data_IF_315078252223
#
_entry.id   IF_315078252223
#
_cell.length_a   1.000
_cell.length_b   1.000
_cell.length_c   1.000
_cell.angle_alpha   90.00
_cell.angle_beta   90.00
_cell.angle_gamma   90.00
#
_symmetry.space_group_name_H-M   'P 1'
#
loop_
_entity.id
_entity.type
_entity.pdbx_description
1 polymer ?
#
# COMPACT_ATOMS: atom_id res chain seq x y z
N UNK A 1 14.87 1.32 48.21
CA UNK A 1 14.25 2.10 47.48
C UNK A 1 15.33 2.07 46.03
N UNK A 2 16.83 1.67 45.94
CA UNK A 2 17.28 1.25 45.29
C UNK A 2 17.25 0.05 44.29
N UNK A 3 16.98 -0.71 44.92
CA UNK A 3 16.83 -2.22 44.09
C UNK A 3 15.58 -2.11 44.04
N UNK A 4 14.11 -1.80 44.15
CA UNK A 4 12.92 -1.40 43.34
C UNK A 4 13.20 -0.91 42.13
N UNK A 5 13.99 0.18 41.89
CA UNK A 5 14.39 0.61 40.83
C UNK A 5 14.98 -0.33 40.00
N UNK A 6 16.29 -0.65 40.20
CA UNK A 6 16.80 -2.28 39.74
C UNK A 6 15.72 -3.32 39.27
N UNK A 7 14.67 -3.62 39.89
CA UNK A 7 14.03 -4.42 39.38
C UNK A 7 12.66 -3.93 38.42
N UNK A 8 12.54 -2.68 38.44
CA UNK A 8 11.79 -2.28 37.17
C UNK A 8 12.90 -1.89 36.14
N UNK A 9 13.95 -1.70 36.17
CA UNK A 9 14.83 -1.47 34.89
C UNK A 9 15.11 -3.14 34.26
N UNK A 10 15.07 -4.32 35.06
CA UNK A 10 14.97 -5.66 34.85
C UNK A 10 13.89 -5.92 34.04
N UNK A 11 12.76 -5.26 33.97
CA UNK A 11 10.98 -5.72 33.90
C UNK A 11 11.01 -4.67 32.21
N UNK A 12 11.63 -4.04 32.45
CA UNK A 12 11.55 -2.50 31.02
C UNK A 12 11.83 -3.63 29.37
N UNK A 13 12.59 -4.55 29.31
CA UNK A 13 12.79 -5.00 28.22
C UNK A 13 12.33 -6.00 27.55
N UNK A 14 10.73 -6.35 29.03
CA UNK A 14 9.94 -8.05 28.22
C UNK A 14 9.32 -7.11 27.52
N UNK A 15 8.79 -5.69 27.48
CA UNK A 15 8.05 -5.08 26.46
C UNK A 15 8.77 -5.36 25.16
N UNK A 16 8.70 -6.47 24.66
CA UNK A 16 9.32 -6.87 22.84
C UNK A 16 7.49 -6.25 22.45
N UNK A 17 7.08 -5.33 22.47
CA UNK A 17 6.09 -5.12 21.62
C UNK A 17 6.21 -5.24 19.85
N UNK A 18 6.40 -6.30 19.48
CA UNK A 18 7.16 -6.98 18.07
C UNK A 18 5.89 -6.65 17.72
N UNK A 19 5.41 -5.37 16.98
CA UNK A 19 4.21 -4.51 16.43
C UNK A 19 4.96 -5.03 15.12
N UNK A 20 4.56 -6.15 14.47
CA UNK A 20 4.59 -6.42 13.05
C UNK A 20 3.56 -5.83 12.39
N UNK A 21 3.76 -4.88 11.32
CA UNK A 21 3.00 -4.15 10.62
C UNK A 21 2.24 -5.54 9.72
N UNK A 22 0.81 -5.14 9.92
CA UNK A 22 -0.60 -5.76 9.33
C UNK A 22 0.15 -5.90 7.58
N UNK A 23 0.39 -6.87 7.18
CA UNK A 23 1.25 -7.06 5.43
C UNK A 23 -0.50 -6.88 4.57
N UNK A 24 -1.25 -6.01 4.08
CA UNK A 24 -1.97 -6.22 3.00
C UNK A 24 -1.29 -6.72 1.77
N UNK A 25 -2.33 -7.60 1.28
CA UNK A 25 -1.63 -7.85 -0.42
C UNK A 25 -1.79 -6.88 -0.84
N UNK A 26 -1.18 -6.03 -2.06
CA UNK A 26 -1.58 -5.14 -2.97
C UNK A 26 -2.82 -5.31 -3.96
N UNK A 27 -3.16 -6.74 -4.44
CA UNK A 27 -4.65 -6.79 -5.30
C UNK A 27 -5.88 -6.54 -4.18
N UNK A 28 -5.41 -6.62 -2.66
CA UNK A 28 -6.38 -5.68 -1.85
C UNK A 28 -6.51 -4.00 -2.00
N UNK A 29 -5.03 -3.66 -1.54
CA UNK A 29 -4.77 -2.06 -2.01
C UNK A 29 -5.09 -2.00 -3.13
N UNK A 30 -4.71 -2.08 -4.09
CA UNK A 30 -5.26 -1.50 -5.58
C UNK A 30 -6.68 -2.05 -5.23
N UNK A 31 -7.27 -3.06 -5.47
CA UNK A 31 -8.64 -3.02 -5.19
C UNK A 31 -9.90 -2.14 -4.62
N UNK A 32 -9.14 -1.74 -3.43
CA UNK A 32 -9.88 -0.85 -2.33
C UNK A 32 -9.78 0.68 -2.48
N UNK A 33 -8.14 0.78 -3.28
CA UNK A 33 -8.44 2.28 -3.19
C UNK A 33 -9.15 2.79 -4.38
N UNK A 34 -9.31 4.48 -3.84
CA UNK A 34 -10.68 5.06 -4.39
C UNK A 34 -9.95 5.94 -5.38
N UNK A 35 -8.49 5.88 -5.59
CA UNK A 35 -7.55 6.87 -6.21
C UNK A 35 -5.74 6.56 -5.78
N UNK A 36 -5.46 6.15 -7.33
CA UNK A 36 -4.13 5.68 -7.34
C UNK A 36 -3.30 6.67 -8.41
N UNK A 37 -2.18 7.42 -7.57
CA UNK A 37 -1.65 8.62 -8.25
C UNK A 37 -0.37 8.29 -8.38
N UNK A 38 0.26 9.06 -9.01
CA UNK A 38 1.94 9.56 -9.80
C UNK A 38 2.04 10.99 -9.03
N UNK A 39 2.88 11.98 -8.64
CA UNK A 39 3.14 13.37 -8.48
C UNK A 39 4.11 13.33 -7.82
N UNK A 40 4.31 14.70 -7.35
CA UNK A 40 5.19 14.68 -5.73
C UNK A 40 4.52 15.87 -4.87
N UNK A 41 5.38 15.31 -4.00
CA UNK A 41 5.05 16.35 -2.02
C UNK A 41 5.18 18.13 -2.36
N UNK A 42 3.88 18.46 -2.86
CA UNK A 42 4.32 20.21 -3.19
C UNK A 42 4.56 20.95 -1.55
N UNK A 43 4.01 20.74 -0.18
CA UNK A 43 4.43 20.95 0.95
C UNK A 43 3.90 20.29 2.00
N UNK A 44 4.49 20.87 2.98
CA UNK A 44 4.54 19.63 4.17
C UNK A 44 3.92 20.25 5.11
N UNK A 45 3.01 19.70 5.87
CA UNK A 45 2.73 20.62 6.99
C UNK A 45 2.67 19.62 8.20
N UNK A 46 2.05 19.85 9.65
CA UNK A 46 2.02 19.09 10.96
C UNK A 46 1.63 17.49 10.44
N UNK A 47 0.68 17.53 10.16
CA UNK A 47 -0.55 15.84 10.01
C UNK A 47 -0.54 15.90 8.94
N UNK A 48 -0.43 16.67 8.03
CA UNK A 48 -0.44 16.43 6.30
C UNK A 48 0.46 16.78 5.32
N UNK A 49 -0.20 16.65 3.91
CA UNK A 49 0.98 17.28 2.53
C UNK A 49 0.00 17.79 1.59
N UNK A 50 0.25 18.36 0.79
CA UNK A 50 -0.06 18.81 -0.29
C UNK A 50 0.18 17.65 -0.93
N UNK A 51 -0.19 17.18 -2.25
CA UNK A 51 0.29 16.58 -3.17
C UNK A 51 -0.27 17.19 -4.79
N UNK A 52 0.59 17.62 -5.69
CA UNK A 52 0.24 17.35 -7.16
C UNK A 52 0.65 16.48 -7.78
N UNK A 53 -0.70 15.94 -8.49
CA UNK A 53 -0.51 14.90 -9.22
C UNK A 53 -0.30 15.13 -10.72
N UNK A 54 0.31 14.68 -11.05
CA UNK A 54 1.04 14.32 -12.55
C UNK A 54 0.36 13.59 -13.62
N UNK A 55 0.01 11.93 -12.92
CA UNK A 55 -0.74 11.42 -13.66
C UNK A 55 -2.15 10.31 -12.81
N UNK A 56 -2.86 10.11 -13.29
CA UNK A 56 -3.98 9.14 -12.70
C UNK A 56 -3.47 7.78 -13.26
N UNK A 57 -3.47 6.81 -12.13
CA UNK A 57 -3.59 5.14 -12.42
C UNK A 57 -5.29 4.44 -12.47
N UNK A 58 -5.75 5.03 -11.51
CA UNK A 58 -7.15 4.88 -10.72
C UNK A 58 -7.94 5.89 -10.10
N UNK A 59 -9.22 6.12 -10.49
CA UNK A 59 -9.88 7.22 -10.46
C UNK A 59 -9.19 8.16 -10.60
N UNK A 60 -9.84 9.85 -9.92
CA UNK A 60 -9.98 11.41 -10.99
C UNK A 60 -10.41 12.09 -9.44
N UNK A 61 -9.69 13.21 -9.64
CA UNK A 61 -9.45 14.35 -8.16
C UNK A 61 -9.10 15.32 -9.01
N UNK A 62 -9.06 16.14 -8.63
CA UNK A 62 -8.27 17.92 -8.55
C UNK A 62 -7.07 17.62 -9.13
N UNK A 63 -6.02 18.38 -9.65
CA UNK A 63 -4.30 17.63 -10.16
C UNK A 63 -3.52 18.34 -8.40
N UNK A 64 -4.52 18.21 -7.06
CA UNK A 64 -3.73 18.85 -5.75
C UNK A 64 -4.18 18.38 -5.19
N UNK A 65 -4.41 17.39 -4.02
CA UNK A 65 -4.90 16.98 -3.01
C UNK A 65 -4.21 17.31 -1.45
N UNK A 66 -4.57 17.23 -0.59
CA UNK A 66 -4.37 17.02 0.77
C UNK A 66 -4.40 15.62 0.88
N UNK A 67 -3.04 14.74 1.79
CA UNK A 67 -3.32 12.96 2.34
C UNK A 67 -2.47 13.52 3.44
N UNK A 68 -3.34 12.54 4.74
CA UNK A 68 -2.81 12.49 5.93
C UNK A 68 -1.27 11.77 5.86
N UNK A 69 -0.37 12.42 6.53
CA UNK A 69 0.66 11.78 6.91
C UNK A 69 0.21 10.91 8.31
N UNK A 70 0.62 9.67 7.94
CA UNK A 70 1.15 8.32 9.00
C UNK A 70 1.74 8.63 9.75
N UNK A 71 1.59 8.68 10.98
CA UNK A 71 2.49 9.29 12.00
C UNK A 71 3.53 8.37 12.58
N UNK A 72 3.72 6.82 12.64
CA UNK A 72 4.06 5.82 13.02
C UNK A 72 5.59 5.03 12.33
N UNK A 73 6.13 5.99 11.77
CA UNK A 73 6.88 5.56 10.85
C UNK A 73 8.39 5.20 11.25
N UNK A 74 8.41 5.26 12.61
CA UNK A 74 9.74 4.44 13.69
C UNK A 74 9.52 2.84 13.28
N UNK A 75 7.69 2.18 12.80
CA UNK A 75 8.02 0.86 12.96
C UNK A 75 7.95 0.47 11.49
N UNK A 76 7.78 1.38 10.71
CA UNK A 76 7.66 0.99 9.63
C UNK A 76 8.93 1.83 8.51
N UNK A 77 9.71 1.17 8.05
CA UNK A 77 10.71 1.89 7.36
C UNK A 77 9.86 3.11 6.37
N UNK A 78 9.90 4.09 6.81
CA UNK A 78 9.97 5.20 5.50
C UNK A 78 11.22 5.43 5.85
N UNK A 79 11.88 5.24 4.00
CA UNK A 79 13.51 5.15 4.28
C UNK A 79 14.07 6.75 3.89
N UNK A 80 12.61 7.87 4.11
CA UNK A 80 13.50 9.37 4.76
C UNK A 80 11.60 9.97 5.22
N UNK A 81 12.38 10.68 5.98
CA UNK A 81 11.66 11.96 6.49
C UNK A 81 10.30 12.71 4.79
N UNK A 82 9.03 12.95 5.42
CA UNK A 82 8.74 13.32 4.08
C UNK A 82 9.18 14.95 3.89
N UNK A 83 9.43 15.03 2.75
CA UNK A 83 9.99 16.56 2.26
C UNK A 83 9.15 16.93 0.84
N UNK A 84 9.53 18.50 0.43
CA UNK A 84 8.53 18.77 -0.37
C UNK A 84 9.62 18.27 -2.22
N UNK A 85 9.07 18.12 -3.08
CA UNK A 85 9.74 17.78 -3.96
C UNK A 85 10.25 16.53 -4.51
N UNK A 86 10.32 15.77 -3.06
CA UNK A 86 9.89 14.11 -3.63
C UNK A 86 8.52 13.48 -3.99
N UNK A 87 8.95 12.54 -5.59
CA UNK A 87 8.32 11.60 -5.95
C UNK A 87 7.54 10.52 -5.19
N UNK A 88 6.02 10.45 -5.10
CA UNK A 88 5.26 9.30 -4.68
C UNK A 88 4.30 8.48 -5.85
N UNK A 89 4.43 7.30 -5.50
CA UNK A 89 3.12 6.73 -6.21
C UNK A 89 2.06 6.25 -5.05
N UNK A 90 1.01 6.67 -4.93
CA UNK A 90 -0.45 6.85 -3.43
C UNK A 90 -1.26 5.76 -3.86
N UNK A 91 -1.34 4.89 -2.97
CA UNK A 91 -2.92 4.16 -3.15
C UNK A 91 -3.54 4.56 -2.07
N UNK A 92 -4.52 5.28 -2.66
CA UNK A 92 -5.52 6.42 -1.40
C UNK A 92 -6.65 6.16 -0.93
N UNK A 93 -7.23 5.38 0.33
CA UNK A 93 -8.90 5.58 0.50
C UNK A 93 -9.32 7.07 0.26
N UNK A 94 -10.40 7.64 -0.29
CA UNK A 94 -11.10 8.49 0.58
C UNK A 94 -12.17 8.58 2.27
N UNK A 95 -11.88 9.71 2.57
CA UNK A 95 -12.29 9.96 3.87
C UNK A 95 -13.98 10.38 3.96
N UNK A 96 -14.58 10.15 4.64
CA UNK A 96 -16.35 10.52 4.92
C UNK A 96 -15.73 12.18 4.42
N UNK A 97 -14.76 13.21 5.16
CA UNK A 97 -14.64 14.42 4.80
C UNK A 97 -14.05 14.96 4.07
N UNK A 98 -13.78 13.58 2.46
CA UNK A 98 -12.93 14.19 1.17
C UNK A 98 -11.69 14.55 1.07
N UNK A 99 -11.09 14.05 2.30
CA UNK A 99 -9.35 13.46 2.37
C UNK A 99 -9.14 12.76 1.75
N UNK A 100 -7.31 12.31 2.05
CA UNK A 100 -7.19 10.82 1.53
C UNK A 100 -6.23 10.26 2.22
N UNK A 101 -6.37 9.07 2.71
CA UNK A 101 -5.63 8.27 3.54
C UNK A 101 -4.72 7.20 2.55
N UNK A 102 -3.38 7.64 2.74
CA UNK A 102 -2.94 6.40 2.27
C UNK A 102 -3.34 4.60 2.78
N UNK A 103 -3.53 4.01 1.65
CA UNK A 103 -4.03 2.64 2.28
C UNK A 103 -3.32 2.01 2.87
N UNK A 104 -3.28 1.15 4.16
CA UNK A 104 -2.39 0.50 5.03
C UNK A 104 -1.08 1.41 5.31
N UNK A 105 -0.90 2.08 5.47
CA UNK A 105 -0.33 2.81 5.60
C UNK A 105 0.79 3.33 5.06
N UNK A 106 2.65 2.87 5.27
CA UNK A 106 3.39 2.77 4.10
C UNK A 106 3.19 2.40 2.45
N UNK A 107 2.13 1.02 3.17
CA UNK A 107 1.71 0.76 1.81
C UNK A 107 1.02 0.69 0.51
N UNK A 108 0.46 1.83 0.71
CA UNK A 108 0.17 2.98 0.76
C UNK A 108 0.52 4.26 -0.45
N UNK A 109 2.03 4.41 0.31
CA UNK A 109 2.53 5.24 -0.19
C UNK A 109 4.44 4.92 -0.30
N UNK A 110 4.46 4.74 -2.03
CA UNK A 110 5.73 4.37 -2.88
C UNK A 110 6.74 5.50 -2.96
N UNK A 111 7.77 5.71 -1.92
CA UNK A 111 8.76 6.88 -2.44
C UNK A 111 9.71 5.98 -3.50
N UNK A 112 9.92 7.27 -4.61
CA UNK A 112 10.30 7.09 -5.73
C UNK A 112 11.40 8.41 -6.14
N UNK A 113 12.46 7.16 -6.09
CA UNK A 113 14.28 8.23 -6.32
C UNK A 113 14.56 7.42 -7.43
N UNK A 114 15.04 8.47 -8.22
CA UNK A 114 15.75 8.23 -9.73
C UNK A 114 15.29 7.14 -10.36
N UNK A 115 13.47 7.06 -10.54
CA UNK A 115 13.09 5.69 -11.20
C UNK A 115 13.05 4.62 -10.38
N UNK A 116 13.28 4.09 -9.47
CA UNK A 116 13.48 3.34 -8.71
C UNK A 116 12.95 3.28 -7.34
N UNK A 117 12.13 2.10 -6.76
CA UNK A 117 11.41 1.87 -5.51
C UNK A 117 12.19 1.99 -4.46
N UNK A 118 13.20 2.80 -3.74
CA UNK A 118 14.04 2.87 -2.37
C UNK A 118 13.24 1.65 -1.39
N UNK A 119 14.29 0.47 -1.48
CA UNK A 119 14.01 -0.91 -1.26
C UNK A 119 13.67 -0.92 0.72
N UNK A 120 12.57 -1.39 0.93
CA UNK A 120 11.71 -2.21 2.39
C UNK A 120 10.65 -3.02 2.36
N UNK A 121 11.16 -4.08 2.62
CA UNK A 121 10.52 -5.16 2.63
C UNK A 121 9.85 -5.96 2.32
N UNK A 122 10.20 -7.63 1.30
CA UNK A 122 9.45 -8.19 0.81
C UNK A 122 9.88 -8.14 -0.58
N UNK A 123 9.90 -9.38 -1.22
CA UNK A 123 10.23 -10.03 -2.64
C UNK A 123 8.73 -9.93 -3.52
N UNK A 124 8.54 -7.85 -3.93
CA UNK A 124 7.86 -7.49 -4.90
C UNK A 124 8.26 -7.14 -5.83
N UNK A 125 8.20 -7.37 -7.57
CA UNK A 125 8.68 -6.76 -8.59
C UNK A 125 8.16 -5.71 -8.80
N UNK A 126 8.81 -4.81 -7.88
CA UNK A 126 8.59 -3.74 -8.21
C UNK A 126 9.89 -2.79 -8.69
N UNK A 127 10.09 -2.84 -10.02
CA UNK A 127 11.30 -2.95 -10.70
C UNK A 127 11.34 -1.20 -11.68
N UNK A 128 10.11 -0.44 -11.87
CA UNK A 128 10.45 0.34 -11.65
C UNK A 128 8.78 1.32 -11.54
N UNK A 129 8.60 2.69 -11.30
CA UNK A 129 7.44 2.88 -11.76
C UNK A 129 6.22 2.45 -13.02
N UNK A 130 7.13 3.13 -14.29
CA UNK A 130 6.18 2.18 -15.37
C UNK A 130 5.67 0.78 -15.79
N UNK A 131 6.75 0.18 -14.75
CA UNK A 131 6.24 -1.55 -14.92
C UNK A 131 5.20 -1.27 -13.71
N UNK A 132 5.36 -0.84 -12.53
CA UNK A 132 4.26 -0.73 -11.34
C UNK A 132 2.96 -0.58 -11.99
N UNK A 133 2.52 0.85 -12.66
CA UNK A 133 1.51 1.76 -12.90
C UNK A 133 0.88 0.60 -14.26
N UNK A 134 2.04 0.45 -15.06
CA UNK A 134 1.02 -0.63 -16.53
C UNK A 134 0.53 -2.39 -15.49
N UNK A 135 1.04 -2.52 -14.82
CA UNK A 135 0.61 -3.87 -13.76
C UNK A 135 0.09 -3.81 -13.44
N UNK A 136 -0.78 -2.26 -12.27
CA UNK A 136 -2.05 -1.92 -11.77
C UNK A 136 -2.80 -1.64 -12.90
N UNK A 137 -3.07 -1.04 -13.86
CA UNK A 137 -3.88 -0.83 -14.92
C UNK A 137 -4.24 -2.51 -15.19
N UNK A 138 -3.52 -3.41 -15.73
CA UNK A 138 -3.22 -4.58 -16.10
C UNK A 138 -4.43 -5.43 -15.15
N UNK A 139 -4.00 -5.02 -14.08
CA UNK A 139 -4.99 -5.77 -12.87
C UNK A 139 -6.65 -5.36 -12.66
N UNK A 140 -6.72 -3.80 -13.03
CA UNK A 140 -7.76 -2.84 -13.25
C UNK A 140 -8.67 -3.76 -14.30
N UNK A 141 -8.33 -3.90 -14.81
CA UNK A 141 -8.38 -4.62 -16.59
C UNK A 141 -9.02 -5.96 -16.43
N UNK A 142 -8.34 -6.96 -15.23
CA UNK A 142 -8.49 -7.99 -15.36
C UNK A 142 -9.89 -8.68 -14.31
N UNK A 143 -9.43 -8.06 -12.99
CA UNK A 143 -9.92 -8.33 -11.96
C UNK A 143 -10.94 -7.85 -11.07
N UNK A 144 -11.93 -7.99 -10.47
CA UNK A 144 -12.46 -7.15 -9.55
C UNK A 144 -12.84 -7.78 -8.56
N UNK A 145 -12.94 -6.83 -7.76
CA UNK A 145 -12.79 -7.30 -5.82
C UNK A 145 -14.69 -6.95 -5.61
N UNK A 146 -14.89 -8.14 -4.56
CA UNK A 146 -16.41 -8.27 -4.33
C UNK A 146 -15.97 -8.37 -2.93
N UNK A 147 -16.28 -7.82 -1.59
CA UNK A 147 -16.49 -8.01 -0.34
C UNK A 147 -18.00 -8.49 -0.33
N UNK A 148 -18.22 -9.36 0.80
CA UNK A 148 -19.71 -9.34 1.03
C UNK A 148 -20.20 -10.06 2.62
N UNK A 149 -20.83 -10.54 2.83
CA UNK A 149 -21.12 -10.85 4.86
C UNK A 149 -19.98 -12.38 4.51
N UNK A 150 -19.97 -13.01 3.22
CA UNK A 150 -19.85 -14.37 3.26
C UNK A 150 -18.10 -14.46 2.99
N UNK A 151 -17.52 -12.97 3.05
CA UNK A 151 -16.25 -13.38 2.29
C UNK A 151 -15.73 -12.16 1.58
N UNK A 152 -14.26 -12.09 1.07
CA UNK A 152 -13.66 -11.85 -0.13
C UNK A 152 -13.56 -12.32 -1.47
N UNK A 153 -13.65 -11.69 -2.22
CA UNK A 153 -13.32 -12.84 -4.04
C UNK A 153 -12.55 -12.05 -5.03
N UNK A 154 -12.11 -12.34 -6.06
CA UNK A 154 -11.84 -11.93 -7.58
C UNK A 154 -12.50 -12.61 -8.25
N UNK A 155 -12.74 -11.53 -8.95
CA UNK A 155 -13.37 -12.64 -10.06
C UNK A 155 -12.64 -12.32 -11.88
N UNK A 156 -12.33 -12.86 -12.36
CA UNK A 156 -11.81 -12.56 -13.95
C UNK A 156 -12.70 -12.16 -14.75
N UNK A 157 -12.67 -10.73 -15.28
CA UNK A 157 -13.26 -11.12 -16.50
C UNK A 157 -12.60 -10.92 -17.96
N UNK A 158 -11.11 -12.00 -17.74
CA UNK A 158 -10.44 -12.28 -19.40
C UNK A 158 -10.00 -13.52 -18.68
N UNK A 159 -10.11 -14.39 -20.19
CA UNK A 159 -9.43 -15.41 -20.06
C UNK A 159 -8.54 -16.10 -19.70
N UNK A 160 -7.62 -17.13 -19.71
CA UNK A 160 -6.58 -17.75 -18.73
C UNK A 160 -5.48 -17.53 -20.10
N UNK A 161 -6.05 -17.42 -20.91
CA UNK A 161 -5.03 -17.12 -22.11
C UNK A 161 -4.38 -15.81 -22.28
N UNK A 162 -5.19 -14.72 -22.32
CA UNK A 162 -5.02 -13.31 -21.80
C UNK A 162 -4.18 -13.44 -20.40
N UNK A 163 -4.80 -13.42 -19.74
CA UNK A 163 -3.90 -13.36 -18.57
C UNK A 163 -2.30 -14.03 -18.55
N UNK A 164 -2.22 -15.01 -19.34
CA UNK A 164 -1.00 -15.79 -20.03
C UNK A 164 -0.39 -14.74 -20.71
N UNK A 165 -0.60 -13.91 -21.75
CA UNK A 165 0.18 -13.14 -21.77
C UNK A 165 0.23 -12.08 -21.12
N UNK A 166 -0.61 -11.34 -20.65
CA UNK A 166 -0.42 -9.98 -19.76
C UNK A 166 0.68 -10.21 -18.41
N UNK A 167 0.66 -11.43 -18.07
CA UNK A 167 2.08 -12.11 -17.34
C UNK A 167 3.12 -12.06 -17.44
N UNK A 168 3.78 -12.33 -19.34
CA UNK A 168 4.81 -12.44 -20.00
C UNK A 168 5.18 -10.50 -20.26
N UNK A 169 4.32 -10.23 -20.66
CA UNK A 169 4.47 -8.45 -20.76
C UNK A 169 4.72 -7.67 -19.67
N UNK A 170 4.22 -8.01 -18.63
CA UNK A 170 4.44 -7.19 -16.67
C UNK A 170 5.02 -7.94 -16.16
N UNK A 171 6.22 -8.29 -15.28
CA UNK A 171 6.44 -8.60 -14.07
C UNK A 171 5.76 -8.12 -12.98
N UNK A 172 5.66 -7.15 -12.48
CA UNK A 172 4.21 -6.98 -11.33
C UNK A 172 2.90 -7.67 -11.66
N UNK A 173 2.23 -7.41 -12.42
CA UNK A 173 0.99 -8.07 -12.74
C UNK A 173 1.29 -9.79 -12.38
N UNK A 174 2.14 -10.42 -13.46
CA UNK A 174 3.13 -11.47 -12.72
C UNK A 174 2.66 -12.20 -11.72
N UNK A 175 3.01 -10.84 -10.79
CA UNK A 175 3.59 -11.05 -9.09
C UNK A 175 1.99 -11.19 -8.57
N UNK A 176 1.23 -10.14 -9.35
CA UNK A 176 -0.19 -9.95 -8.37
C UNK A 176 -1.00 -11.91 -8.80
N UNK A 177 -0.89 -11.89 -9.71
CA UNK A 177 -1.46 -12.94 -10.29
C UNK A 177 -0.79 -14.12 -9.34
N UNK A 178 0.12 -14.43 -9.79
CA UNK A 178 1.31 -16.06 -9.44
C UNK A 178 1.05 -16.16 -7.62
N UNK A 179 1.08 -15.09 -6.95
CA UNK A 179 1.24 -15.05 -5.55
C UNK A 179 0.31 -13.87 -4.95
N UNK A 180 0.15 -13.28 -4.51
CA UNK A 180 -0.70 -12.29 -4.19
C UNK A 180 -2.48 -12.91 -4.25
N UNK A 181 -2.66 -12.64 -5.28
CA UNK A 181 -4.15 -13.86 -5.70
C UNK A 181 -4.21 -15.19 -5.38
N UNK A 182 -3.43 -15.74 -5.40
CA UNK A 182 -3.40 -17.11 -4.97
C UNK A 182 -3.41 -17.62 -3.36
N UNK A 183 -2.98 -16.76 -2.74
CA UNK A 183 -2.42 -16.42 -1.29
C UNK A 183 -4.28 -15.74 -0.79
N UNK A 184 -4.12 -14.75 -1.08
CA UNK A 184 -5.67 -13.71 -0.44
C UNK A 184 -6.96 -14.28 -0.78
N UNK A 185 -7.10 -15.30 -1.13
CA UNK A 185 -8.65 -16.18 -1.61
C UNK A 185 -8.12 -17.02 -0.66
N UNK A 186 -7.23 -17.23 0.59
CA UNK A 186 -6.76 -18.37 1.26
C UNK A 186 -7.18 -17.62 3.09
N UNK A 187 -6.08 -16.14 2.67
CA UNK A 187 -5.77 -15.60 3.97
C UNK A 187 -6.82 -14.43 4.41
N UNK A 188 -7.36 -14.23 3.86
CA UNK A 188 -8.08 -12.65 3.97
C UNK A 188 -9.47 -12.96 4.64
N UNK A 189 -9.87 -13.69 4.57
CA UNK A 189 -11.38 -14.74 4.96
C UNK A 189 -11.00 -14.77 6.77
N UNK A 190 -9.76 -15.39 6.57
CA UNK A 190 -9.22 -15.59 8.46
C UNK A 190 -9.31 -14.01 9.27
N UNK A 191 -8.77 -13.56 8.77
CA UNK A 191 -8.61 -12.28 9.54
C UNK A 191 -9.75 -11.50 10.19
N UNK A 192 -10.85 -11.57 9.04
CA UNK A 192 -12.41 -10.87 9.43
C UNK A 192 -13.04 -11.74 10.45
N UNK A 193 -12.66 -12.80 10.98
CA UNK A 193 -12.88 -13.45 11.73
C UNK A 193 -12.45 -13.21 13.09
N UNK A 194 -11.31 -13.00 13.15
CA UNK A 194 -10.92 -12.68 14.29
C UNK A 194 -11.64 -11.16 15.13
N UNK A 195 -11.90 -10.20 14.13
CA UNK A 195 -12.50 -9.00 14.29
C UNK A 195 -13.79 -8.75 14.66
N UNK A 196 -14.87 -9.89 14.49
CA UNK A 196 -16.07 -9.85 15.53
C UNK A 196 -16.33 -10.18 16.77
#
# INVERSE_FOLDING_TARGET
>A
MKILVCLLLFIGPTFNLNYKKMTIPYCIVISKADLIVDGSVSKVFKNSYEFTITQFVKGRSGSKINVTIWKEWLCDPRMAELKEGQRLILFLEKTPDDHFNPINESTGELYVDKDKFTNIFIAKDFSNPTVLKKGVTMYLETYTYQQNLNGSFFYSQKSIFEIGKMKEDNKFFKFLVDKELAYSNVTYNQINKFNN
#
